data_IF_619965291388
#
_entry.id   IF_619965291388
#
_cell.length_a   1.000
_cell.length_b   1.000
_cell.length_c   1.000
_cell.angle_alpha   90.00
_cell.angle_beta   90.00
_cell.angle_gamma   90.00
#
_symmetry.space_group_name_H-M   'P 1'
#
loop_
_entity.id
_entity.type
_entity.pdbx_description
1 polymer ?
#
# COMPACT_ATOMS: atom_id res chain seq x y z
N UNK A 1 -10.56 -22.00 -18.17
CA UNK A 1 -10.11 -23.03 -17.78
C UNK A 1 -10.70 -23.83 -16.38
N UNK A 2 -11.08 -23.01 -15.38
CA UNK A 2 -12.32 -23.20 -14.43
C UNK A 2 -13.46 -24.00 -15.02
N UNK A 3 -14.48 -24.02 -16.18
CA UNK A 3 -14.98 -24.50 -16.81
C UNK A 3 -14.10 -26.01 -17.52
N UNK A 4 -13.29 -25.89 -18.13
CA UNK A 4 -13.03 -27.24 -18.37
C UNK A 4 -12.64 -28.05 -17.11
N UNK A 5 -11.77 -27.57 -15.70
CA UNK A 5 -11.70 -28.61 -15.14
C UNK A 5 -13.04 -28.92 -14.25
N UNK A 6 -13.97 -28.45 -13.92
CA UNK A 6 -15.50 -28.31 -13.55
C UNK A 6 -15.81 -29.60 -14.36
N UNK A 7 -15.73 -30.03 -15.99
CA UNK A 7 -15.96 -30.99 -16.70
C UNK A 7 -15.31 -32.55 -15.91
N UNK A 8 -14.87 -32.35 -14.73
CA UNK A 8 -14.02 -33.50 -14.37
C UNK A 8 -14.89 -34.04 -13.41
N UNK A 9 -15.37 -33.10 -12.54
CA UNK A 9 -16.26 -33.27 -11.40
C UNK A 9 -17.89 -33.43 -11.88
N UNK A 10 -18.14 -32.81 -12.98
CA UNK A 10 -19.80 -32.45 -13.10
C UNK A 10 -19.93 -33.41 -14.61
N UNK A 11 -21.10 -34.12 -14.33
CA UNK A 11 -21.79 -34.27 -15.46
C UNK A 11 -22.08 -33.22 -16.83
N UNK A 12 -22.26 -31.94 -16.40
CA UNK A 12 -21.98 -30.70 -17.06
C UNK A 12 -21.79 -29.87 -17.05
N UNK A 13 -21.14 -28.68 -17.74
CA UNK A 13 -21.11 -27.36 -17.06
C UNK A 13 -22.29 -25.99 -17.95
N UNK A 14 -22.69 -25.79 -17.67
CA UNK A 14 -23.47 -24.53 -18.13
C UNK A 14 -22.41 -23.04 -17.98
N UNK A 15 -21.94 -22.47 -19.27
CA UNK A 15 -21.52 -21.52 -19.16
C UNK A 15 -22.42 -19.80 -19.41
N UNK A 16 -22.95 -19.13 -18.39
CA UNK A 16 -23.70 -18.49 -18.94
C UNK A 16 -22.47 -17.00 -19.09
N UNK A 17 -22.62 -16.47 -20.48
CA UNK A 17 -22.25 -15.66 -21.27
C UNK A 17 -22.95 -14.22 -21.31
N UNK A 18 -22.47 -12.79 -20.91
CA UNK A 18 -23.22 -11.74 -21.54
C UNK A 18 -22.79 -11.34 -22.68
N UNK A 19 -21.94 -11.79 -23.51
CA UNK A 19 -21.79 -11.47 -24.78
C UNK A 19 -22.52 -12.45 -25.39
N UNK A 20 -22.99 -11.50 -26.73
CA UNK A 20 -23.15 -12.58 -28.56
C UNK A 20 -22.26 -13.90 -28.46
N UNK A 21 -23.06 -14.62 -29.29
CA UNK A 21 -22.50 -16.07 -28.96
C UNK A 21 -21.47 -15.81 -30.30
N UNK A 22 -20.32 -16.69 -29.40
CA UNK A 22 -19.07 -16.52 -30.06
C UNK A 22 -18.11 -15.62 -29.43
N UNK A 23 -18.47 -14.54 -28.77
CA UNK A 23 -17.67 -13.25 -28.15
C UNK A 23 -17.04 -13.92 -26.58
N UNK A 24 -16.23 -14.22 -26.59
CA UNK A 24 -15.85 -14.40 -25.09
C UNK A 24 -14.24 -13.85 -24.57
N UNK A 25 -14.25 -13.25 -23.54
CA UNK A 25 -13.21 -12.27 -23.00
C UNK A 25 -12.37 -13.42 -22.40
N UNK A 26 -11.54 -14.28 -22.91
CA UNK A 26 -10.43 -15.45 -22.67
C UNK A 26 -9.90 -15.53 -24.13
N UNK A 27 -8.72 -16.18 -23.53
CA UNK A 27 -7.56 -16.10 -24.93
C UNK A 27 -7.94 -17.48 -26.09
N UNK A 28 -7.90 -17.11 -27.08
CA UNK A 28 -8.59 -18.28 -28.45
C UNK A 28 -8.15 -19.73 -27.89
N UNK A 29 -7.05 -19.99 -27.64
CA UNK A 29 -6.86 -21.53 -27.61
C UNK A 29 -7.99 -22.42 -26.07
N UNK A 30 -7.94 -21.18 -25.39
CA UNK A 30 -9.12 -21.62 -24.30
C UNK A 30 -9.99 -21.39 -24.77
N UNK A 31 -10.94 -20.77 -25.41
CA UNK A 31 -12.22 -20.62 -25.78
C UNK A 31 -12.43 -22.08 -26.97
N UNK A 32 -11.55 -21.98 -27.93
CA UNK A 32 -11.49 -23.47 -28.68
C UNK A 32 -11.88 -24.39 -28.03
N UNK A 33 -10.66 -24.66 -27.41
CA UNK A 33 -10.95 -26.09 -26.35
C UNK A 33 -12.19 -25.85 -25.38
N UNK A 34 -12.78 -25.13 -25.09
CA UNK A 34 -13.71 -25.10 -24.21
C UNK A 34 -14.97 -25.10 -25.29
N UNK A 35 -14.98 -24.76 -26.46
CA UNK A 35 -16.28 -25.01 -26.88
C UNK A 35 -16.49 -26.21 -27.94
N UNK A 36 -15.40 -27.17 -28.19
CA UNK A 36 -15.04 -28.34 -28.48
C UNK A 36 -15.30 -29.26 -27.15
N UNK A 37 -15.48 -28.55 -25.98
CA UNK A 37 -15.95 -29.81 -25.03
C UNK A 37 -17.24 -30.31 -24.95
N UNK A 38 -17.84 -31.40 -25.52
CA UNK A 38 -19.26 -31.83 -25.39
C UNK A 38 -20.38 -31.74 -23.83
N UNK A 39 -19.22 -31.83 -23.20
CA UNK A 39 -19.93 -31.50 -21.78
C UNK A 39 -19.90 -29.76 -21.27
N UNK A 40 -19.25 -28.92 -22.18
CA UNK A 40 -19.80 -27.72 -21.82
C UNK A 40 -21.07 -27.38 -22.57
N UNK A 41 -22.10 -26.54 -21.90
CA UNK A 41 -23.39 -26.02 -22.78
C UNK A 41 -23.12 -24.30 -22.68
N UNK A 42 -23.43 -23.95 -23.40
CA UNK A 42 -23.44 -22.40 -23.44
C UNK A 42 -24.77 -21.62 -23.81
N UNK A 43 -25.29 -20.17 -22.75
CA UNK A 43 -26.41 -19.37 -22.65
C UNK A 43 -25.84 -18.01 -23.11
N UNK A 44 -25.55 -17.57 -24.02
CA UNK A 44 -25.39 -16.42 -24.63
C UNK A 44 -26.07 -15.27 -23.96
N UNK A 45 -25.86 -14.32 -24.30
CA UNK A 45 -26.31 -12.71 -24.57
C UNK A 45 -27.48 -12.85 -22.62
N UNK A 46 -26.76 -13.51 -21.65
CA UNK A 46 -27.47 -13.47 -20.81
C UNK A 46 -26.95 -13.16 -19.36
N UNK A 47 -27.44 -12.95 -18.15
CA UNK A 47 -26.89 -12.55 -16.78
C UNK A 47 -27.83 -13.76 -16.01
N UNK A 48 -27.37 -13.91 -14.79
CA UNK A 48 -27.60 -14.87 -13.74
C UNK A 48 -28.43 -13.82 -12.98
N UNK A 49 -29.93 -13.85 -12.73
CA UNK A 49 -30.81 -13.19 -11.97
C UNK A 49 -30.79 -13.93 -10.69
N UNK A 50 -31.37 -15.18 -10.35
CA UNK A 50 -31.77 -15.03 -8.93
C UNK A 50 -30.77 -16.70 -8.90
N UNK A 51 -30.08 -17.56 -7.90
CA UNK A 51 -30.36 -18.34 -7.20
C UNK A 51 -31.10 -18.90 -6.23
N UNK A 52 -31.69 -20.15 -6.80
CA UNK A 52 -33.34 -20.37 -5.50
C UNK A 52 -32.40 -21.99 -4.79
N UNK A 53 -33.02 -22.48 -3.82
CA UNK A 53 -32.76 -23.78 -2.80
C UNK A 53 -33.14 -23.40 -1.79
N UNK A 54 -32.80 -24.59 -0.95
CA UNK A 54 -33.13 -24.92 0.47
C UNK A 54 -31.96 -25.32 1.00
N UNK A 55 -30.60 -24.64 1.21
CA UNK A 55 -29.37 -25.01 2.31
C UNK A 55 -28.75 -25.70 1.01
N UNK A 56 -29.00 -26.05 0.36
CA UNK A 56 -28.67 -26.49 -1.49
C UNK A 56 -29.14 -26.06 -2.63
N UNK A 57 -27.75 -25.69 -3.45
CA UNK A 57 -28.69 -25.04 -4.90
C UNK A 57 -29.52 -26.03 -5.60
N UNK A 58 -30.49 -25.55 -5.89
CA UNK A 58 -31.83 -26.67 -6.81
C UNK A 58 -31.54 -26.01 -8.17
N UNK A 59 -32.16 -24.82 -8.20
CA UNK A 59 -32.40 -23.81 -9.69
C UNK A 59 -31.71 -22.83 -9.58
N UNK A 60 -31.70 -21.94 -10.79
CA UNK A 60 -31.17 -21.05 -11.03
C UNK A 60 -31.73 -20.11 -12.19
N UNK A 61 -32.39 -18.62 -11.89
CA UNK A 61 -33.24 -17.67 -13.23
C UNK A 61 -32.31 -17.04 -14.07
N UNK A 62 -31.90 -17.56 -15.16
CA UNK A 62 -31.28 -16.72 -16.32
C UNK A 62 -31.84 -15.89 -16.97
N UNK A 63 -31.79 -14.31 -16.99
CA UNK A 63 -32.32 -13.97 -18.10
C UNK A 63 -31.40 -13.44 -19.55
N UNK A 64 -32.07 -13.31 -20.41
CA UNK A 64 -31.87 -12.64 -21.78
C UNK A 64 -31.92 -11.67 -21.78
N UNK A 65 -30.24 -10.85 -22.01
CA UNK A 65 -30.49 -9.36 -22.09
C UNK A 65 -30.95 -8.41 -23.20
N UNK A 66 -31.26 -9.70 -24.30
CA UNK A 66 -31.92 -9.30 -25.32
C UNK A 66 -33.25 -9.32 -25.80
N UNK A 67 -33.83 -10.49 -25.10
CA UNK A 67 -34.94 -10.41 -24.96
C UNK A 67 -35.87 -10.13 -23.68
N UNK A 68 -35.20 -10.12 -22.43
CA UNK A 68 -35.67 -9.91 -21.07
C UNK A 68 -36.42 -11.19 -20.79
N UNK A 69 -36.30 -12.00 -21.20
CA UNK A 69 -36.65 -13.47 -20.92
C UNK A 69 -35.87 -14.08 -19.89
N UNK A 70 -37.20 -14.71 -18.99
CA UNK A 70 -36.09 -15.22 -17.82
C UNK A 70 -36.84 -16.84 -18.13
N UNK A 71 -35.72 -17.37 -18.07
CA UNK A 71 -35.75 -19.29 -17.55
C UNK A 71 -35.13 -19.60 -16.56
N UNK A 72 -35.79 -20.54 -16.20
CA UNK A 72 -35.49 -21.51 -14.77
C UNK A 72 -34.80 -22.65 -15.34
N UNK A 73 -33.74 -22.73 -14.88
CA UNK A 73 -32.70 -24.15 -15.16
C UNK A 73 -32.44 -24.49 -13.86
N UNK A 74 -32.36 -26.13 -13.78
CA UNK A 74 -32.04 -26.75 -12.25
C UNK A 74 -30.56 -27.17 -12.30
N UNK A 75 -29.91 -26.86 -11.41
CA UNK A 75 -28.12 -26.75 -11.24
C UNK A 75 -27.95 -27.53 -9.71
N UNK A 76 -27.03 -28.03 -9.82
CA UNK A 76 -26.84 -27.95 -8.82
C UNK A 76 -25.45 -27.35 -7.68
N UNK A 77 -24.77 -26.28 -8.37
CA UNK A 77 -23.50 -25.44 -8.13
C UNK A 77 -23.57 -24.25 -9.15
N UNK A 78 -23.18 -22.96 -8.36
CA UNK A 78 -22.92 -21.77 -9.28
C UNK A 78 -21.67 -21.38 -8.60
N UNK A 79 -20.97 -21.04 -9.93
CA UNK A 79 -19.53 -20.86 -9.55
C UNK A 79 -19.21 -19.07 -10.38
N UNK A 80 -19.21 -18.05 -9.37
CA UNK A 80 -18.30 -16.83 -10.54
C UNK A 80 -17.24 -16.43 -10.98
N UNK A 81 -17.33 -16.03 -12.28
CA UNK A 81 -16.12 -15.89 -12.86
C UNK A 81 -15.92 -14.82 -13.42
N UNK A 82 -16.83 -13.44 -12.65
CA UNK A 82 -17.48 -12.04 -13.24
C UNK A 82 -16.43 -10.76 -13.36
N UNK A 83 -15.08 -11.48 -13.09
CA UNK A 83 -14.40 -9.95 -12.49
C UNK A 83 -14.11 -10.20 -10.87
N UNK A 84 -13.11 -9.03 -10.04
CA UNK A 84 -13.30 -8.61 -8.83
C UNK A 84 -13.78 -7.03 -8.90
N UNK A 85 -14.35 -6.46 -7.77
CA UNK A 85 -14.40 -5.22 -7.81
C UNK A 85 -13.54 -5.17 -5.87
N UNK A 86 -12.74 -3.68 -5.93
CA UNK A 86 -12.45 -3.84 -4.71
C UNK A 86 -13.40 -3.01 -3.40
N UNK A 87 -13.64 -4.24 -1.94
CA UNK A 87 -14.09 -3.15 -1.12
C UNK A 87 -13.84 -2.28 -0.32
N UNK A 88 -13.18 -0.71 -1.20
CA UNK A 88 -12.47 -0.19 -0.81
C UNK A 88 -13.36 1.74 -0.27
N UNK A 89 -14.30 1.09 -0.25
CA UNK A 89 -15.62 2.78 -0.25
C UNK A 89 -14.88 2.94 1.85
N UNK A 90 -14.93 2.47 2.18
CA UNK A 90 -14.07 2.75 3.64
C UNK A 90 -13.11 3.80 3.49
N UNK A 91 -12.01 3.61 2.43
CA UNK A 91 -10.79 4.57 2.49
C UNK A 91 -11.10 5.03 1.52
N UNK A 92 -11.96 5.36 0.32
CA UNK A 92 -12.14 6.53 -0.37
C UNK A 92 -12.10 8.10 0.07
N UNK A 93 -11.11 8.68 -0.57
CA UNK A 93 -10.87 9.95 -0.14
C UNK A 93 -10.08 10.09 1.09
N UNK A 94 -9.72 9.35 1.50
CA UNK A 94 -8.34 8.97 2.53
C UNK A 94 -7.45 8.39 2.00
N UNK A 95 -6.81 7.15 1.25
CA UNK A 95 -5.57 6.91 0.51
C UNK A 95 -6.04 7.41 -1.03
N UNK A 96 -4.98 6.99 -1.35
CA UNK A 96 -4.85 7.13 -3.16
C UNK A 96 -5.40 5.69 -3.45
N UNK A 97 -5.99 5.73 -4.81
CA UNK A 97 -6.53 4.90 -5.20
C UNK A 97 -6.54 4.76 -6.57
N UNK A 98 -6.45 3.79 -7.30
CA UNK A 98 -6.65 3.41 -8.73
C UNK A 98 -8.02 4.22 -9.43
N UNK A 99 -7.93 4.15 -10.42
CA UNK A 99 -8.90 4.26 -11.38
C UNK A 99 -10.17 2.94 -11.41
N UNK A 100 -9.87 1.62 -11.19
CA UNK A 100 -10.59 0.92 -10.78
C UNK A 100 -10.96 0.73 -9.32
N UNK A 101 -10.89 1.75 -8.05
CA UNK A 101 -11.00 1.63 -7.22
C UNK A 101 -10.18 1.19 -6.02
N UNK A 102 -8.65 0.27 -6.56
CA UNK A 102 -7.64 -0.37 -5.75
C UNK A 102 -6.93 0.50 -5.04
N UNK A 103 -6.29 0.19 -3.96
CA UNK A 103 -5.53 0.66 -3.24
C UNK A 103 -4.40 0.90 -3.67
N UNK A 104 -3.45 2.47 -4.10
CA UNK A 104 -2.15 2.45 -4.91
C UNK A 104 -1.11 2.12 -3.10
N UNK A 105 -0.24 1.36 -3.66
CA UNK A 105 1.24 1.11 -2.60
C UNK A 105 2.02 0.97 -3.14
N UNK A 106 3.02 1.27 -2.21
CA UNK A 106 4.43 0.77 -2.74
C UNK A 106 5.02 -0.38 -2.36
N UNK A 107 6.40 -1.34 -2.35
CA UNK A 107 6.90 -2.53 -2.25
C UNK A 107 6.78 -3.06 -0.97
N UNK A 108 6.82 -2.08 -0.20
CA UNK A 108 6.41 -2.00 1.30
C UNK A 108 5.40 -2.18 1.80
N UNK A 109 3.88 -2.02 1.02
CA UNK A 109 2.58 -2.46 1.02
C UNK A 109 1.99 -0.87 1.91
N UNK A 110 2.84 0.17 2.01
CA UNK A 110 2.68 1.26 2.59
C UNK A 110 1.64 2.11 1.70
N UNK A 111 0.87 2.77 2.13
CA UNK A 111 -0.41 3.56 1.15
C UNK A 111 0.27 5.25 0.79
N UNK A 112 -0.28 5.98 0.83
CA UNK A 112 0.26 6.99 0.53
C UNK A 112 -0.29 8.17 2.10
N UNK A 113 -0.77 7.67 2.95
CA UNK A 113 -0.95 7.90 4.71
C UNK A 113 0.05 7.17 5.50
N UNK A 114 1.42 7.85 6.15
CA UNK A 114 2.29 7.14 6.89
C UNK A 114 1.59 6.41 8.12
N UNK A 115 1.79 5.24 8.35
CA UNK A 115 1.70 4.23 8.95
C UNK A 115 0.63 3.20 8.38
N UNK A 116 -0.27 3.55 7.48
CA UNK A 116 -1.38 2.68 7.18
C UNK A 116 -0.92 1.90 5.96
N UNK A 117 -0.91 0.76 6.24
CA UNK A 117 -0.59 -0.49 4.77
C UNK A 117 -1.77 -0.98 4.31
N UNK A 118 -1.70 -1.27 2.85
CA UNK A 118 -2.98 -2.13 2.16
C UNK A 118 -2.04 -3.32 1.79
N UNK A 119 -2.67 -4.86 2.08
CA UNK A 119 -2.65 -5.75 1.58
C UNK A 119 -3.44 -6.58 0.99
N UNK A 120 -3.12 -7.78 0.66
CA UNK A 120 -4.19 -8.50 -0.87
C UNK A 120 -4.88 -8.22 -1.84
N UNK A 121 -6.20 -8.16 -1.73
CA UNK A 121 -6.63 -7.82 -3.21
C UNK A 121 -7.17 -7.15 -3.33
N UNK A 122 -7.49 -6.03 -2.15
CA UNK A 122 -7.64 -4.57 -2.29
C UNK A 122 -6.83 -3.80 -2.71
N UNK A 123 -5.62 -4.08 -2.95
CA UNK A 123 -4.39 -3.28 -3.52
C UNK A 123 -4.06 -3.15 -5.16
N UNK A 124 -3.66 -2.43 -5.95
CA UNK A 124 -3.00 -2.49 -6.85
C UNK A 124 -2.04 -3.93 -6.94
N UNK A 125 -2.28 -4.25 -7.73
CA UNK A 125 -1.68 -5.61 -8.14
C UNK A 125 -1.66 -6.98 -9.16
N UNK A 126 -0.77 -7.98 -9.84
CA UNK A 126 -1.13 -7.96 -11.02
C UNK A 126 -1.80 -9.44 -10.49
N UNK A 127 -1.29 -10.23 -9.55
CA UNK A 127 -1.87 -11.58 -9.20
C UNK A 127 -2.86 -11.55 -7.86
N UNK A 128 -3.99 -11.99 -8.02
CA UNK A 128 -4.63 -11.86 -6.49
C UNK A 128 -4.86 -13.37 -6.31
N UNK A 129 -4.11 -14.13 -5.22
CA UNK A 129 -4.49 -15.46 -4.90
C UNK A 129 -4.17 -15.32 -3.82
N UNK A 130 -4.53 -16.73 -2.21
CA UNK A 130 -4.24 -16.21 -0.98
C UNK A 130 -3.02 -16.20 -1.04
N UNK A 131 -1.66 -16.67 -1.57
CA UNK A 131 0.01 -16.68 -1.18
C UNK A 131 0.24 -15.68 -1.52
N UNK A 132 0.02 -14.39 -2.40
CA UNK A 132 0.38 -13.56 -2.62
C UNK A 132 -0.36 -12.50 -1.64
N UNK A 133 -1.53 -12.72 -1.17
CA UNK A 133 -1.98 -11.97 -0.04
C UNK A 133 -1.42 -12.29 1.60
N UNK A 134 -1.13 -13.60 1.84
CA UNK A 134 -0.19 -13.59 2.69
C UNK A 134 1.41 -13.41 2.55
N UNK A 135 1.99 -13.09 1.33
CA UNK A 135 3.50 -12.20 1.07
C UNK A 135 3.20 -10.80 1.84
N UNK A 136 2.11 -10.18 0.98
CA UNK A 136 1.64 -8.65 1.12
C UNK A 136 1.77 -8.75 2.80
N UNK A 137 0.77 -9.52 3.59
CA UNK A 137 0.86 -9.29 4.89
C UNK A 137 2.03 -9.19 5.64
N UNK A 138 2.91 -10.50 5.10
CA UNK A 138 4.84 -10.18 5.88
C UNK A 138 5.19 -9.42 5.43
N UNK A 139 5.50 -9.05 4.26
CA UNK A 139 5.70 -7.42 3.99
C UNK A 139 5.60 -6.44 4.71
N UNK A 140 4.19 -6.11 4.78
CA UNK A 140 3.59 -4.78 5.51
C UNK A 140 3.91 -4.87 7.16
N UNK A 141 4.03 -6.15 7.60
CA UNK A 141 4.08 -6.87 9.17
C UNK A 141 5.61 -5.90 9.61
N UNK A 142 6.82 -6.55 8.52
CA UNK A 142 8.10 -5.97 8.59
C UNK A 142 8.18 -4.32 8.66
N UNK A 143 7.54 -3.83 7.31
CA UNK A 143 7.98 -2.00 7.35
C UNK A 143 6.73 -1.65 8.38
N UNK A 144 5.94 -2.19 9.03
CA UNK A 144 5.37 -1.51 10.21
C UNK A 144 6.09 -1.28 11.21
N UNK A 145 6.87 -2.56 11.72
CA UNK A 145 7.92 -3.03 12.78
C UNK A 145 9.11 -1.58 13.17
N UNK A 146 9.80 -1.78 11.44
CA UNK A 146 10.67 -0.64 11.36
C UNK A 146 10.30 1.00 11.48
N UNK A 147 8.77 1.21 11.05
CA UNK A 147 7.59 2.45 10.89
C UNK A 147 7.90 2.90 12.55
N UNK A 148 7.19 1.68 13.57
CA UNK A 148 7.32 1.86 14.51
C UNK A 148 8.51 2.61 15.48
N UNK A 149 9.40 1.21 15.25
CA UNK A 149 10.67 1.55 15.98
C UNK A 149 11.58 3.15 15.87
N UNK A 150 11.40 3.60 14.35
CA UNK A 150 11.57 5.10 14.09
C UNK A 150 10.62 5.79 14.34
N UNK A 151 9.94 5.89 14.36
CA UNK A 151 8.61 7.17 15.62
C UNK A 151 9.13 7.23 16.74
N UNK A 152 9.16 5.96 17.31
CA UNK A 152 9.41 5.66 18.89
C UNK A 152 10.50 5.93 19.06
N UNK A 153 11.32 5.57 18.31
CA UNK A 153 13.01 6.20 18.70
C UNK A 153 13.25 7.66 18.35
N UNK A 154 12.53 7.90 17.39
CA UNK A 154 12.67 10.15 16.95
C UNK A 154 12.13 10.41 18.22
N UNK A 155 10.73 10.05 18.69
CA UNK A 155 9.75 10.56 19.46
C UNK A 155 10.70 10.56 21.30
N UNK A 156 11.17 9.55 21.26
CA UNK A 156 11.86 9.30 22.84
C UNK A 156 13.26 10.45 22.64
N UNK A 157 14.03 10.17 21.30
CA UNK A 157 15.62 10.84 21.37
C UNK A 157 15.35 12.27 21.45
N UNK A 158 13.94 13.09 20.63
CA UNK A 158 13.34 14.15 19.91
C UNK A 158 12.85 15.16 20.63
N UNK A 159 11.64 14.22 20.71
CA UNK A 159 10.42 15.14 21.23
C UNK A 159 10.00 15.09 22.64
N UNK A 160 10.32 13.75 22.90
CA UNK A 160 10.25 13.38 24.70
C UNK A 160 11.17 14.01 25.18
N UNK A 161 12.93 14.74 25.14
CA UNK A 161 13.64 15.35 25.45
C UNK A 161 13.12 16.21 26.69
N UNK A 162 13.86 16.49 27.76
CA UNK A 162 13.46 17.83 28.57
C UNK A 162 14.50 18.76 27.99
N UNK A 163 15.99 18.23 27.98
CA UNK A 163 16.73 18.88 26.93
C UNK A 163 16.69 19.51 25.63
N UNK A 164 17.23 20.62 25.29
CA UNK A 164 17.43 20.84 23.90
C UNK A 164 18.46 19.78 22.61
N UNK A 165 17.51 19.55 21.67
CA UNK A 165 17.96 18.41 20.81
C UNK A 165 18.38 19.07 19.76
N UNK A 166 19.33 18.49 18.80
CA UNK A 166 19.96 19.40 17.72
C UNK A 166 19.79 17.78 16.80
N UNK A 167 19.20 17.76 15.97
CA UNK A 167 19.15 16.92 14.77
C UNK A 167 19.43 17.18 13.44
N UNK A 168 21.11 16.09 13.13
CA UNK A 168 21.36 16.54 12.06
C UNK A 168 21.15 15.41 11.11
N UNK A 169 20.45 16.16 10.11
CA UNK A 169 20.52 14.99 8.78
C UNK A 169 21.54 15.15 8.12
N UNK A 170 22.24 13.93 7.64
CA UNK A 170 23.64 13.48 7.10
C UNK A 170 22.99 12.44 6.03
N UNK A 171 24.62 12.09 5.24
CA UNK A 171 24.53 11.21 4.31
C UNK A 171 25.94 10.56 3.89
N UNK A 172 26.56 9.68 4.22
CA UNK A 172 27.82 9.30 4.26
C UNK A 172 28.23 9.41 2.55
N UNK A 173 27.60 9.44 1.85
CA UNK A 173 28.01 9.90 0.49
C UNK A 173 28.53 11.30 0.36
N UNK A 174 27.54 12.59 1.13
CA UNK A 174 28.19 13.40 1.03
C UNK A 174 29.26 14.05 2.34
N UNK A 175 30.44 14.13 1.74
CA UNK A 175 31.47 14.49 2.64
C UNK A 175 31.26 16.10 3.37
N UNK A 176 30.97 17.09 2.99
CA UNK A 176 30.37 18.27 3.82
C UNK A 176 29.54 18.14 5.19
N UNK A 177 28.53 17.33 4.62
CA UNK A 177 27.76 16.35 6.16
C UNK A 177 28.30 16.18 6.64
N UNK A 178 29.52 14.77 6.50
CA UNK A 178 30.73 14.14 7.88
C UNK A 178 30.91 15.07 8.18
N UNK A 179 32.28 16.15 7.69
CA UNK A 179 32.76 17.10 8.10
C UNK A 179 31.61 17.98 9.08
N UNK A 180 30.70 18.42 8.94
CA UNK A 180 29.89 19.32 9.86
C UNK A 180 29.36 18.08 10.76
N UNK A 181 29.52 17.26 10.74
CA UNK A 181 28.67 16.52 11.96
C UNK A 181 30.24 16.17 13.02
N UNK A 182 31.33 16.23 13.02
CA UNK A 182 32.68 16.55 13.45
C UNK A 182 32.66 17.54 14.22
N UNK A 183 32.39 18.50 12.77
CA UNK A 183 32.18 20.43 14.07
C UNK A 183 31.16 20.13 14.74
N UNK A 184 29.53 20.21 14.76
CA UNK A 184 28.60 20.36 15.39
C UNK A 184 29.24 19.55 16.86
N UNK A 185 29.83 18.37 16.94
CA UNK A 185 29.90 17.57 18.03
C UNK A 185 30.96 18.49 18.78
N UNK A 186 31.96 19.16 18.54
CA UNK A 186 32.75 19.62 18.99
C UNK A 186 32.35 21.16 19.25
N UNK A 187 31.90 21.70 18.52
CA UNK A 187 30.95 23.16 19.11
C UNK A 187 29.93 22.91 20.12
N UNK A 188 29.32 22.21 19.77
CA UNK A 188 28.10 21.71 21.08
C UNK A 188 29.26 21.08 22.38
N UNK A 189 29.98 20.44 22.69
CA UNK A 189 30.75 20.56 23.99
C UNK A 189 31.06 21.68 24.27
N UNK A 190 31.31 22.17 23.71
CA UNK A 190 32.01 23.85 23.80
C UNK A 190 31.05 25.27 24.33
N UNK A 191 29.77 24.82 23.18
CA UNK A 191 28.78 26.13 23.30
C UNK A 191 27.45 25.58 23.44
N UNK A 192 27.54 24.34 23.24
CA UNK A 192 26.13 23.79 23.27
C UNK A 192 25.29 23.62 24.62
N UNK A 193 25.44 24.45 25.55
CA UNK A 193 24.81 24.66 26.66
C UNK A 193 23.89 23.07 27.57
N UNK A 194 23.95 22.23 27.35
CA UNK A 194 23.56 20.60 27.71
C UNK A 194 22.91 20.31 26.00
N UNK A 195 22.76 20.90 25.00
CA UNK A 195 22.10 20.65 24.24
C UNK A 195 22.60 19.28 23.62
N UNK A 196 21.86 18.14 23.47
CA UNK A 196 22.02 16.79 22.70
C UNK A 196 22.44 16.79 20.86
N UNK A 197 23.38 15.96 20.56
CA UNK A 197 22.93 15.96 19.12
C UNK A 197 22.32 14.44 18.48
N UNK A 198 21.80 14.43 17.63
CA UNK A 198 21.18 13.53 17.14
C UNK A 198 21.12 13.09 15.77
N UNK A 199 21.41 11.92 15.60
CA UNK A 199 22.26 11.96 13.88
C UNK A 199 21.40 11.40 13.10
N UNK A 200 21.15 11.54 11.63
CA UNK A 200 19.65 11.05 11.29
C UNK A 200 20.40 11.11 10.06
N UNK A 201 20.43 9.43 9.36
CA UNK A 201 20.94 8.93 8.20
C UNK A 201 20.16 9.23 6.92
N UNK A 202 19.74 10.19 5.99
CA UNK A 202 18.54 10.87 5.40
C UNK A 202 18.22 9.42 4.21
N UNK A 203 19.34 8.32 4.34
CA UNK A 203 18.88 6.90 3.41
C UNK A 203 18.30 6.37 3.92
N UNK A 204 18.49 6.28 5.58
CA UNK A 204 17.90 5.17 6.44
C UNK A 204 16.86 5.40 6.95
N UNK A 205 16.32 6.70 7.11
CA UNK A 205 15.49 7.61 7.73
C UNK A 205 14.22 8.45 6.47
N UNK A 206 13.81 8.05 5.92
CA UNK A 206 13.47 8.90 4.41
C UNK A 206 12.25 9.45 4.94
N UNK A 207 11.33 9.16 6.18
CA UNK A 207 10.29 9.35 6.28
C UNK A 207 10.50 10.62 6.81
N UNK A 208 11.19 10.58 7.85
CA UNK A 208 11.80 12.09 9.04
C UNK A 208 12.37 12.78 7.94
N UNK A 209 13.19 12.48 6.91
CA UNK A 209 13.48 13.67 5.62
C UNK A 209 12.44 14.01 5.18
N UNK A 210 11.22 13.40 5.07
CA UNK A 210 9.51 14.03 3.85
C UNK A 210 8.88 14.88 4.89
N UNK A 211 8.70 14.16 6.43
CA UNK A 211 8.20 15.07 7.41
C UNK A 211 8.82 16.44 7.58
N UNK A 212 10.08 16.62 7.97
CA UNK A 212 11.09 17.85 8.57
C UNK A 212 11.43 18.43 6.69
N UNK A 213 10.96 17.81 5.64
CA UNK A 213 11.07 18.67 3.89
C UNK A 213 13.09 18.96 4.00
N UNK A 214 13.48 17.68 4.29
CA UNK A 214 14.75 18.09 4.37
C UNK A 214 15.40 17.47 2.60
N UNK A 215 15.37 19.01 1.96
CA UNK A 215 15.66 19.40 0.57
C UNK A 215 17.27 19.13 0.49
N UNK A 216 17.72 20.05 1.08
CA UNK A 216 19.50 19.82 0.97
C UNK A 216 20.08 19.19 2.31
N UNK A 217 21.27 18.70 2.33
CA UNK A 217 21.70 17.94 2.98
C UNK A 217 23.27 18.62 3.08
N UNK A 218 24.03 18.93 4.09
CA UNK A 218 23.53 18.70 5.50
C UNK A 218 22.18 19.90 5.78
N UNK A 219 21.13 19.25 6.88
CA UNK A 219 20.19 20.16 7.35
C UNK A 219 20.18 19.36 8.93
N UNK A 220 19.83 20.19 9.39
CA UNK A 220 20.28 21.03 11.13
C UNK A 220 18.46 21.22 11.91
N UNK A 221 18.12 21.26 12.34
CA UNK A 221 16.88 21.38 13.19
C UNK A 221 17.61 21.29 14.88
N UNK A 222 16.67 22.65 15.66
CA UNK A 222 17.01 22.28 17.06
C UNK A 222 15.34 22.56 17.20
N UNK A 223 15.45 21.18 18.58
CA UNK A 223 14.26 20.91 18.93
C UNK A 223 14.70 21.18 20.65
N UNK A 224 13.49 22.00 21.26
CA UNK A 224 12.99 22.04 22.69
C UNK A 224 11.53 21.12 23.00
N UNK A 225 11.82 20.75 24.00
CA UNK A 225 10.45 20.10 24.66
C UNK A 225 9.39 19.88 23.41
N UNK A 226 10.23 19.23 22.85
CA UNK A 226 8.78 18.69 21.91
C UNK A 226 8.67 19.88 20.51
N UNK A 227 9.02 20.98 20.73
CA UNK A 227 8.82 22.00 19.70
C UNK A 227 9.86 22.11 18.74
N UNK A 228 9.41 22.19 16.98
CA UNK A 228 10.85 22.61 16.53
C UNK A 228 11.11 24.55 16.54
N UNK A 229 12.05 24.69 16.87
CA UNK A 229 12.82 26.25 16.99
C UNK A 229 13.25 26.56 16.02
N UNK A 230 13.99 26.10 15.04
CA UNK A 230 14.15 26.62 13.53
C UNK A 230 14.85 25.12 13.00
N UNK A 231 15.09 25.51 11.71
CA UNK A 231 15.95 23.95 10.49
C UNK A 231 16.58 25.54 9.96
N UNK A 232 17.72 24.40 9.67
CA UNK A 232 19.26 25.46 8.53
C UNK A 232 19.51 24.00 8.07
N UNK A 233 19.38 24.62 6.87
CA UNK A 233 19.43 23.58 5.40
C UNK A 233 21.03 24.18 4.51
N UNK A 234 21.78 23.57 3.63
CA UNK A 234 23.14 23.57 3.17
C UNK A 234 24.27 23.70 3.94
N UNK A 235 25.20 24.10 3.30
CA UNK A 235 26.78 24.56 3.95
C UNK A 235 26.69 25.65 4.75
N UNK A 236 26.94 25.77 6.44
CA UNK A 236 26.77 26.98 7.37
C UNK A 236 28.05 26.31 8.05
N UNK A 237 28.56 27.04 8.57
CA UNK A 237 29.47 27.06 10.24
C UNK A 237 28.65 26.89 11.35
N UNK A 238 29.58 26.40 12.09
CA UNK A 238 28.84 25.83 13.36
C UNK A 238 28.30 27.19 14.34
N UNK A 239 29.26 27.95 14.01
CA UNK A 239 29.46 29.61 14.31
C UNK A 239 28.36 29.98 14.17
N UNK A 240 27.78 30.48 13.24
CA UNK A 240 26.56 30.72 12.86
C UNK A 240 24.96 30.13 13.25
N UNK A 241 25.54 29.15 14.45
CA UNK A 241 24.19 28.40 15.09
C UNK A 241 24.19 29.50 16.17
N UNK A 242 25.51 30.35 17.14
CA UNK A 242 25.39 30.89 18.09
C UNK A 242 24.16 31.88 18.66
N UNK A 243 23.36 32.38 17.36
CA UNK A 243 22.52 33.35 17.51
C UNK A 243 21.15 32.93 17.84
N UNK A 244 21.20 31.25 17.59
CA UNK A 244 20.15 30.64 17.64
C UNK A 244 19.69 30.08 18.23
N UNK A 245 20.67 29.43 19.22
CA UNK A 245 20.84 28.77 20.69
C UNK A 245 20.97 29.79 21.50
N UNK A 246 20.58 30.75 21.61
CA UNK A 246 20.80 31.93 22.85
C UNK A 246 18.69 32.03 22.96
N UNK A 247 18.22 31.76 22.21
CA UNK A 247 16.87 31.30 21.94
C UNK A 247 16.40 30.42 23.03
N UNK A 248 17.54 29.37 23.22
CA UNK A 248 16.80 28.26 24.01
C UNK A 248 17.47 28.52 25.26
N UNK A 249 18.21 29.37 26.07
CA UNK A 249 18.59 29.64 27.36
C UNK A 249 17.77 31.30 27.97
N UNK A 250 17.05 31.34 27.12
CA UNK A 250 16.06 32.35 27.50
C UNK A 250 14.88 31.86 28.32
#
# INVERSE_FOLDING_TARGET
EEAMYLTKFAESVTIIVIHDEGILDCNKVSAEKAMANPRIKWVWSSVLEEIKGDGLVETILIRNIKTGEITEMPINGVFFFVGTLPKTELVKGKVELDEQGYIVTNDQMETSIPGVYAVGDCRVKYLRQVVTAASDGAIAAVAAEKYLAEEEGFKQQVLDAEEPVMVAFWAPQIEESITLLSELEKWLEEYGNGTRLVKIDTYRNQRLVKRYAVDEIPTVLLFHKGELLFKLSGAFSPDGLKGQMEIVSA
#
